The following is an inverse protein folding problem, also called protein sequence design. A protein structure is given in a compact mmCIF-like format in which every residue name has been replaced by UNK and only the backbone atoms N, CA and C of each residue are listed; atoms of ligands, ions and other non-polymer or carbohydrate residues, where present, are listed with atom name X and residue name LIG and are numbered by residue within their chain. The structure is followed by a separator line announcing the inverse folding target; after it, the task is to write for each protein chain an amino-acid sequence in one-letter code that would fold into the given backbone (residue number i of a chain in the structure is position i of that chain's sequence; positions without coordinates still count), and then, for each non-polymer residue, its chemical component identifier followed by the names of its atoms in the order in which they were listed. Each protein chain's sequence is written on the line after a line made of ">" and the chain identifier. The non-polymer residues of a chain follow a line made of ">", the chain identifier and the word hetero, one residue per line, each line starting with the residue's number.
data_IF_758607203897
#
_entry.id   IF_758607203897
#
_cell.length_a   1.000
_cell.length_b   1.000
_cell.length_c   1.000
_cell.angle_alpha   90.00
_cell.angle_beta   90.00
_cell.angle_gamma   90.00
#
_symmetry.space_group_name_H-M   'P 1'
#
loop_
_entity.id
_entity.type
_entity.pdbx_description
1 polymer ?
#
# COMPACT_ATOMS: atom_id res chain seq x y z
N UNK A 1 9.07 -9.82 -16.83
CA UNK A 1 8.15 -9.37 -16.50
C UNK A 1 7.05 -10.24 -16.40
N UNK A 2 6.85 -11.21 -17.00
CA UNK A 2 5.82 -12.63 -16.56
C UNK A 2 6.14 -13.49 -15.90
N UNK A 3 7.55 -13.49 -15.47
CA UNK A 3 7.89 -14.24 -14.55
C UNK A 3 8.16 -13.49 -13.30
N UNK A 4 8.09 -12.32 -13.05
CA UNK A 4 8.46 -11.39 -11.95
C UNK A 4 6.75 -11.54 -11.60
N UNK A 5 5.94 -11.11 -12.19
CA UNK A 5 4.65 -11.05 -12.09
C UNK A 5 3.86 -12.43 -11.36
N UNK A 6 4.39 -13.84 -11.77
CA UNK A 6 3.96 -14.95 -11.51
C UNK A 6 4.57 -14.94 -9.91
N UNK A 7 5.94 -14.79 -10.18
CA UNK A 7 6.49 -14.74 -8.46
C UNK A 7 5.72 -13.88 -7.15
N UNK A 8 5.19 -12.93 -7.99
CA UNK A 8 4.20 -11.48 -7.02
C UNK A 8 3.12 -12.30 -6.78
N UNK A 9 2.64 -13.10 -7.50
CA UNK A 9 0.83 -14.27 -7.39
C UNK A 9 1.69 -15.10 -6.27
N UNK A 10 2.69 -15.83 -6.20
CA UNK A 10 2.83 -16.56 -5.48
C UNK A 10 3.11 -16.19 -4.14
N UNK A 11 3.65 -15.27 -3.97
CA UNK A 11 4.14 -14.09 -2.79
C UNK A 11 3.96 -12.29 -2.98
N UNK A 12 3.45 -11.82 -2.08
CA UNK A 12 3.29 -10.32 -2.67
C UNK A 12 4.84 -9.86 -2.06
N UNK A 13 5.19 -10.00 -1.29
CA UNK A 13 6.61 -9.44 -1.26
C UNK A 13 8.02 -9.90 -1.75
N UNK A 14 7.29 -10.94 -2.76
CA UNK A 14 8.40 -11.32 -4.40
C UNK A 14 8.80 -9.51 -4.56
N UNK A 15 7.34 -8.31 -4.60
CA UNK A 15 7.64 -7.33 -5.40
C UNK A 15 9.21 -6.48 -5.29
N UNK A 16 9.71 -6.74 -4.11
CA UNK A 16 11.10 -6.46 -3.19
C UNK A 16 12.49 -6.54 -4.21
N UNK A 17 11.73 -7.43 -4.90
CA UNK A 17 12.94 -8.36 -5.40
C UNK A 17 13.24 -7.62 -7.27
N UNK A 18 11.54 -7.43 -7.03
CA UNK A 18 11.71 -6.75 -8.89
C UNK A 18 12.12 -5.38 -8.36
N UNK A 19 13.21 -4.75 -9.78
CA UNK A 19 13.48 -3.64 -10.02
C UNK A 19 12.52 -2.70 -9.85
N UNK A 20 13.06 -1.36 -10.08
CA UNK A 20 11.66 -0.58 -9.61
C UNK A 20 11.52 0.19 -11.10
N UNK A 21 12.32 -0.47 -11.68
CA UNK A 21 11.87 0.28 -13.17
C UNK A 21 11.00 -0.48 -13.92
N UNK A 22 11.14 -2.28 -13.55
CA UNK A 22 10.01 -3.22 -14.07
C UNK A 22 9.01 -3.33 -13.40
N UNK A 23 8.92 -2.74 -12.26
CA UNK A 23 7.17 -2.88 -11.30
C UNK A 23 6.04 -1.97 -12.39
N UNK A 24 4.89 -2.81 -12.71
CA UNK A 24 3.68 -2.44 -13.16
C UNK A 24 2.47 -2.03 -11.77
N UNK A 25 1.99 -1.71 -12.16
CA UNK A 25 1.09 -1.34 -11.43
C UNK A 25 -0.37 -2.44 -11.29
N UNK A 26 -0.31 -3.86 -12.18
CA UNK A 26 -0.74 -4.80 -11.83
C UNK A 26 0.30 -5.81 -10.93
N UNK A 27 1.40 -5.71 -10.86
CA UNK A 27 2.47 -6.37 -9.87
C UNK A 27 2.15 -5.44 -8.51
N UNK A 28 1.88 -4.57 -8.38
CA UNK A 28 2.24 -3.61 -7.49
C UNK A 28 0.53 -3.97 -6.50
N UNK A 29 -0.71 -3.69 -7.03
CA UNK A 29 -1.73 -3.96 -6.35
C UNK A 29 -1.75 -5.19 -6.00
N UNK A 30 -1.32 -6.56 -6.73
CA UNK A 30 -1.22 -7.72 -6.31
C UNK A 30 -0.44 -8.01 -5.27
N UNK A 31 0.44 -7.72 -5.11
CA UNK A 31 1.58 -7.53 -4.37
C UNK A 31 0.46 -7.30 -2.73
N UNK A 32 0.12 -5.64 -2.80
CA UNK A 32 -0.86 -5.45 -1.76
C UNK A 32 -2.09 -5.78 -1.20
N UNK A 33 -2.75 -6.59 -2.42
CA UNK A 33 -3.91 -7.92 -2.17
C UNK A 33 -4.04 -8.56 -1.48
N UNK A 34 -2.54 -9.34 -1.56
CA UNK A 34 -1.95 -10.04 -0.65
C UNK A 34 -1.22 -9.87 0.50
N UNK A 35 -0.89 -8.56 0.94
CA UNK A 35 0.51 -8.54 2.11
C UNK A 35 0.05 -6.82 2.19
N UNK A 36 -0.56 -6.47 2.92
CA UNK A 36 -0.48 -4.73 2.51
C UNK A 36 0.65 -3.83 3.00
N UNK A 37 1.68 -4.76 3.44
CA UNK A 37 3.26 -4.10 4.21
C UNK A 37 3.70 -4.17 2.40
N UNK A 38 3.16 -4.78 1.76
CA UNK A 38 4.34 -4.63 0.05
C UNK A 38 4.04 -3.22 -0.13
N UNK A 39 3.19 -2.74 0.11
CA UNK A 39 2.91 -0.72 -0.19
C UNK A 39 4.43 -0.24 -0.09
N UNK A 40 4.85 -0.71 1.03
CA UNK A 40 6.69 0.29 1.42
C UNK A 40 7.36 0.07 -0.12
N UNK A 41 6.91 -1.48 -0.86
CA UNK A 41 7.89 -2.07 -2.28
C UNK A 41 7.01 -0.77 -3.36
N UNK A 42 5.72 -0.63 -3.26
CA UNK A 42 5.18 0.38 -4.43
C UNK A 42 5.72 1.99 -4.77
N UNK A 43 6.64 1.96 -5.79
CA UNK A 43 6.98 3.64 -6.05
C UNK A 43 5.73 4.32 -6.47
N UNK A 44 6.15 5.37 -5.39
CA UNK A 44 4.71 6.55 -5.85
C UNK A 44 4.03 6.86 -6.90
N UNK A 45 4.59 7.22 -7.93
CA UNK A 45 3.95 7.03 -8.81
C UNK A 45 2.86 5.83 -9.74
N UNK A 46 3.29 4.97 -9.03
CA UNK A 46 2.23 3.44 -9.17
C UNK A 46 1.37 3.47 -7.85
N UNK A 47 1.43 4.06 -6.55
CA UNK A 47 0.48 4.06 -6.02
C UNK A 47 -0.65 4.82 -5.89
N UNK A 48 -1.78 3.94 -5.67
CA UNK A 48 -2.87 4.31 -5.96
C UNK A 48 -4.23 4.56 -4.87
N UNK A 49 -5.19 5.25 -4.36
CA UNK A 49 -5.85 5.42 -3.29
C UNK A 49 -6.38 3.87 -3.04
N UNK A 50 -7.19 3.09 -3.50
CA UNK A 50 -7.46 1.74 -3.40
C UNK A 50 -6.19 0.75 -2.79
N UNK A 51 -4.92 0.83 -3.38
CA UNK A 51 -3.80 0.23 -2.53
C UNK A 51 -3.49 0.65 -1.21
N UNK A 52 -3.84 2.02 -1.29
CA UNK A 52 -3.35 2.45 0.20
C UNK A 52 -4.74 1.86 1.39
N UNK A 53 -5.47 2.11 0.65
CA UNK A 53 -6.51 1.70 1.41
C UNK A 53 -6.40 0.15 1.72
N UNK A 54 -6.46 -0.65 0.92
CA UNK A 54 -6.55 -1.67 1.29
C UNK A 54 -5.12 -2.59 2.34
N UNK A 55 -3.98 -1.47 2.33
CA UNK A 55 -2.78 -1.79 2.72
C UNK A 55 -3.31 -1.34 4.48
N UNK A 56 -3.53 -0.37 4.39
CA UNK A 56 -4.47 0.38 5.86
C UNK A 56 -5.55 -0.86 6.32
N UNK A 57 -6.34 -1.53 5.69
CA UNK A 57 -7.46 -2.54 5.89
C UNK A 57 -6.55 -3.21 7.11
N UNK A 58 -5.60 -3.98 6.40
CA UNK A 58 -4.66 -5.00 7.00
C UNK A 58 -4.16 -5.00 8.09
N UNK A 59 -3.40 -3.42 7.95
CA UNK A 59 -2.20 -2.92 9.25
C UNK A 59 -2.26 -1.78 8.94
N UNK A 60 -3.15 -0.86 10.35
CA UNK A 60 -3.54 0.65 10.02
C UNK A 60 -2.17 1.46 10.51
N UNK A 61 -1.09 0.58 10.74
CA UNK A 61 0.25 1.05 10.70
C UNK A 61 1.09 1.83 9.20
N UNK A 62 0.32 0.78 8.28
CA UNK A 62 0.77 0.52 6.84
C UNK A 62 0.33 2.25 6.22
N UNK A 63 -0.39 3.04 7.14
CA UNK A 63 -0.50 4.55 6.54
C UNK A 63 0.98 5.46 7.20
N UNK A 64 1.79 5.29 7.21
CA UNK A 64 2.81 6.02 7.12
C UNK A 64 3.31 5.81 5.81
N UNK A 65 3.18 5.01 5.11
CA UNK A 65 3.62 4.70 3.82
C UNK A 65 2.91 5.18 2.69
N UNK A 66 1.94 5.73 2.92
CA UNK A 66 1.01 6.34 2.15
C UNK A 66 1.29 7.57 1.89
N UNK A 67 1.23 8.33 0.53
CA UNK A 67 1.58 9.50 0.18
C UNK A 67 0.77 10.36 0.62
N UNK A 68 1.28 11.69 1.66
CA UNK A 68 0.43 12.84 1.82
C UNK A 68 -0.70 12.87 0.89
N UNK A 69 -1.32 13.20 -0.42
CA UNK A 69 -1.94 12.96 -1.23
C UNK A 69 -3.14 12.63 -1.50
N UNK A 70 -2.62 11.30 -0.46
CA UNK A 70 -3.92 9.82 -0.88
C UNK A 70 -4.63 9.83 1.01
N UNK A 71 -3.91 10.49 1.71
CA UNK A 71 -3.82 10.56 3.47
C UNK A 71 -4.98 11.49 3.33
N UNK A 72 -6.29 11.44 2.63
CA UNK A 72 -7.71 11.57 2.56
C UNK A 72 -8.46 10.71 3.38
N UNK A 73 -9.72 11.67 3.85
CA UNK A 73 -10.79 11.42 4.73
C UNK A 73 -11.63 10.22 4.79
N UNK A 74 -11.35 9.21 3.50
CA UNK A 74 -11.76 8.00 3.77
C UNK A 74 -10.93 7.02 4.21
N UNK A 75 -9.50 7.11 3.47
CA UNK A 75 -8.49 6.31 4.05
C UNK A 75 -7.99 6.79 5.36
N UNK A 76 -8.16 7.97 5.93
CA UNK A 76 -7.95 7.80 7.53
C UNK A 76 -9.38 7.57 8.38
N UNK A 77 -10.57 7.26 7.97
CA UNK A 77 -11.59 7.09 8.35
C UNK A 77 -11.55 5.72 8.61
N UNK A 78 -11.40 4.88 7.82
CA UNK A 78 -11.30 3.60 8.14
C UNK A 78 -9.94 3.01 9.42
N UNK A 79 -9.10 3.99 9.22
CA UNK A 79 -8.07 3.24 10.62
C UNK A 79 -8.46 4.10 11.63
N UNK A 80 -9.17 5.00 11.93
CA UNK A 80 -9.75 5.52 13.03
C UNK A 80 -10.67 4.08 13.73
N UNK A 81 -11.32 3.81 12.77
CA UNK A 81 -12.57 2.70 13.67
C UNK A 81 -11.82 1.56 13.60
N UNK A 82 -10.97 1.06 13.12
CA UNK A 82 -10.40 -0.39 13.66
C UNK A 82 -8.82 -0.10 14.45
N UNK A 83 -8.39 1.12 14.28
CA UNK A 83 -6.65 0.92 15.16
C UNK A 83 -6.78 2.13 15.85
N UNK A 84 -6.78 2.73 16.80
CA UNK A 84 -7.14 4.25 17.70
C UNK A 84 -5.67 4.52 17.74
N UNK A 85 -4.38 3.99 17.31
CA UNK A 85 -3.14 4.33 17.14
C UNK A 85 -2.70 4.90 15.84
N UNK A 86 -3.75 4.76 14.78
CA UNK A 86 -2.94 5.25 13.77
C UNK A 86 -3.44 6.88 13.16
N UNK A 87 -4.21 7.75 14.22
CA UNK A 87 -4.18 8.97 14.62
C UNK A 87 -2.96 9.85 14.52
N UNK A 88 -2.21 9.29 15.02
CA UNK A 88 -0.68 10.18 14.63
C UNK A 88 -0.56 10.67 13.29
N UNK A 89 -1.16 9.42 12.34
CA UNK A 89 -0.67 9.50 11.18
C UNK A 89 -1.43 10.35 9.90
N UNK A 90 -2.54 10.98 10.52
CA UNK A 90 -3.78 11.53 10.15
C UNK A 90 -3.16 13.49 9.83
N UNK A 91 -3.00 13.52 8.52
CA UNK A 91 -3.30 15.44 8.49
C UNK A 91 -3.78 16.42 9.48
N UNK A 92 -2.44 16.75 10.05
CA UNK A 92 -4.04 18.12 11.17
C UNK A 92 -4.80 19.12 10.62
N UNK A 93 -4.91 19.03 9.40
CA UNK A 93 -5.68 19.86 8.77
C UNK A 93 -6.95 19.47 7.80
N UNK A 94 -7.25 17.53 8.18
CA UNK A 94 -8.35 17.48 7.77
C UNK A 94 -9.81 17.44 7.96
#
# INVERSE_FOLDING_TARGET
>A
KEMCLEAVKQNGMALRYVPKALRTKEMCHEAVRQEGEALLDVPEPLQTPEMCLEAVRQDGSALQYVPEKFRIHEVCLETVGQYGEALQYVPKDL
#
